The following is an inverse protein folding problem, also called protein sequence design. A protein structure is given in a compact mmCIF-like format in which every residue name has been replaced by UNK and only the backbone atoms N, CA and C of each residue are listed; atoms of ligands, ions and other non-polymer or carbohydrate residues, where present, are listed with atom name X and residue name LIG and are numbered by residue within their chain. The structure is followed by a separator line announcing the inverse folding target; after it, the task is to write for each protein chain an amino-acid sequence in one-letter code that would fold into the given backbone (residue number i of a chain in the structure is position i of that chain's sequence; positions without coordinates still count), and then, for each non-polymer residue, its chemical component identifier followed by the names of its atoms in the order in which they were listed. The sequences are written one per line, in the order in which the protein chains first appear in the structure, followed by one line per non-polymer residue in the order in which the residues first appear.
data_IF_184902383870
#
_entry.id   IF_184902383870
#
_cell.length_a   1.000
_cell.length_b   1.000
_cell.length_c   1.000
_cell.angle_alpha   90.00
_cell.angle_beta   90.00
_cell.angle_gamma   90.00
#
_symmetry.space_group_name_H-M   'P 1'
#
loop_
_entity.id
_entity.type
_entity.pdbx_description
1 polymer ?
#
# COMPACT_ATOMS: atom_id res chain seq x y z
N UNK A 1 2.77 -27.84 -7.97
CA UNK A 1 2.84 -27.56 -6.97
C UNK A 1 2.57 -26.03 -6.48
N UNK A 2 1.52 -25.25 -6.40
CA UNK A 2 1.11 -23.95 -6.72
C UNK A 2 1.71 -22.93 -5.38
N UNK A 3 2.66 -22.58 -5.66
CA UNK A 3 2.82 -21.73 -4.54
C UNK A 3 1.93 -20.68 -4.41
N UNK A 4 1.56 -21.06 -3.21
CA UNK A 4 1.07 -19.75 -2.44
C UNK A 4 1.08 -18.96 -2.20
N UNK A 5 1.60 -17.98 -2.77
CA UNK A 5 1.86 -16.56 -2.59
C UNK A 5 0.45 -15.95 -2.05
N UNK A 6 1.07 -15.62 -0.74
CA UNK A 6 -0.18 -14.77 -0.29
C UNK A 6 -0.34 -13.43 -0.59
N UNK A 7 -1.73 -13.01 -1.51
CA UNK A 7 -1.95 -12.09 -1.88
C UNK A 7 -1.85 -10.72 -1.49
N UNK A 8 -1.36 -10.66 0.22
CA UNK A 8 -0.57 -9.71 1.23
C UNK A 8 0.65 -8.91 0.23
N UNK A 9 1.58 -10.01 -0.43
CA UNK A 9 2.41 -9.21 -1.14
C UNK A 9 2.23 -8.54 -2.43
N UNK A 10 1.15 -8.63 -3.13
CA UNK A 10 0.55 -7.88 -4.21
C UNK A 10 0.27 -6.34 -3.29
N UNK A 11 0.00 -6.55 -2.51
CA UNK A 11 -0.52 -4.70 -1.92
C UNK A 11 0.61 -3.76 -1.02
N UNK A 12 0.51 -2.92 -1.72
CA UNK A 12 1.39 -2.01 -1.06
C UNK A 12 1.68 -1.68 0.20
N UNK A 13 2.44 -2.20 1.62
CA UNK A 13 2.55 -2.16 2.49
C UNK A 13 1.94 -0.53 3.06
N UNK A 14 1.66 -0.58 4.15
CA UNK A 14 1.48 0.64 4.92
C UNK A 14 2.29 1.38 5.17
N UNK A 15 2.50 2.84 4.91
CA UNK A 15 3.60 3.50 5.06
C UNK A 15 4.30 3.35 6.73
N UNK A 16 3.55 3.37 7.73
CA UNK A 16 3.46 2.99 9.20
C UNK A 16 3.84 1.63 9.29
N UNK A 17 3.61 0.94 8.29
CA UNK A 17 3.64 -0.73 9.05
C UNK A 17 4.73 -1.26 9.00
N UNK A 18 5.30 -2.27 9.92
CA UNK A 18 6.49 -2.93 10.11
C UNK A 18 7.27 -3.03 9.34
N UNK A 19 8.60 -2.53 9.94
CA UNK A 19 9.97 -2.50 9.14
C UNK A 19 9.96 -3.74 8.54
N UNK A 20 9.66 -5.03 8.68
CA UNK A 20 9.84 -6.67 8.28
C UNK A 20 8.68 -6.97 7.52
N UNK A 21 7.41 -7.04 8.23
CA UNK A 21 6.21 -7.71 7.40
C UNK A 21 5.51 -6.80 6.63
N UNK A 22 5.67 -5.44 7.28
CA UNK A 22 4.47 -4.15 6.53
C UNK A 22 3.25 -4.03 7.02
N UNK A 23 3.13 -5.05 8.21
CA UNK A 23 1.69 -4.92 8.70
C UNK A 23 1.27 -3.93 9.26
N UNK A 24 0.26 -3.38 9.57
CA UNK A 24 0.28 -2.31 10.78
C UNK A 24 0.29 -2.54 12.55
N UNK A 25 0.60 -1.60 13.14
CA UNK A 25 0.87 -1.43 14.79
C UNK A 25 -0.10 -2.58 15.65
N UNK A 26 -1.40 -2.28 15.00
CA UNK A 26 -2.25 -2.83 15.92
C UNK A 26 -2.75 -4.31 15.61
N UNK A 27 -2.32 -4.58 14.46
CA UNK A 27 -2.70 -5.77 13.60
C UNK A 27 -1.27 -7.01 14.04
N UNK A 28 -0.54 -6.11 13.94
CA UNK A 28 1.00 -6.86 13.93
C UNK A 28 1.35 -8.05 15.27
N UNK A 29 0.72 -7.89 16.45
CA UNK A 29 1.22 -8.81 17.38
C UNK A 29 2.25 -9.07 17.56
N UNK A 30 2.81 -10.68 17.05
CA UNK A 30 4.02 -11.37 16.95
C UNK A 30 4.46 -12.08 15.81
N UNK A 31 5.37 -11.86 15.15
CA UNK A 31 5.13 -12.90 13.48
C UNK A 31 6.56 -13.29 13.35
N UNK A 32 6.60 -14.21 12.09
CA UNK A 32 7.94 -14.78 12.13
C UNK A 32 7.87 -14.50 10.67
N UNK A 33 8.74 -14.46 10.07
CA UNK A 33 9.52 -13.53 9.06
C UNK A 33 11.42 -13.74 8.75
N UNK A 34 11.31 -14.56 7.76
CA UNK A 34 12.64 -14.91 6.98
C UNK A 34 13.03 -13.70 6.19
N UNK A 35 14.50 -13.34 6.38
CA UNK A 35 15.83 -13.80 7.49
C UNK A 35 15.18 -13.50 8.87
N UNK A 36 14.47 -12.53 9.20
CA UNK A 36 14.34 -12.19 10.58
C UNK A 36 13.83 -12.62 12.03
N UNK A 37 13.25 -14.24 11.63
CA UNK A 37 12.73 -14.61 12.88
C UNK A 37 11.84 -13.98 13.28
N UNK A 38 11.32 -14.80 14.69
CA UNK A 38 10.34 -14.19 15.43
C UNK A 38 10.71 -12.64 15.73
N UNK A 39 9.75 -11.82 16.01
CA UNK A 39 9.74 -10.61 15.95
C UNK A 39 8.79 -9.94 16.19
N UNK A 40 8.60 -8.44 16.92
CA UNK A 40 7.36 -7.79 17.44
C UNK A 40 7.43 -6.61 16.64
N UNK A 41 6.46 -5.98 16.20
CA UNK A 41 6.32 -4.63 15.49
C UNK A 41 7.29 -3.90 15.79
N UNK A 42 8.28 -3.63 14.67
CA UNK A 42 9.40 -2.39 15.00
C UNK A 42 8.85 -0.91 14.11
N UNK A 43 8.97 0.07 13.91
CA UNK A 43 8.45 1.23 13.23
C UNK A 43 9.58 1.25 12.03
N UNK A 44 8.96 1.49 10.81
CA UNK A 44 9.83 1.44 9.86
C UNK A 44 10.86 2.38 9.46
N UNK A 45 11.71 1.91 9.06
CA UNK A 45 13.03 3.22 8.57
C UNK A 45 12.14 4.58 8.31
N UNK A 46 13.27 5.94 8.27
CA UNK A 46 12.35 6.89 7.08
C UNK A 46 12.70 6.59 5.45
N UNK A 47 13.44 5.94 5.14
CA UNK A 47 13.67 5.42 4.26
C UNK A 47 12.33 4.41 3.58
N UNK A 48 12.48 3.28 4.16
CA UNK A 48 11.31 2.45 4.16
C UNK A 48 9.94 3.26 3.74
N UNK A 49 9.74 4.26 4.49
CA UNK A 49 8.90 4.85 4.88
C UNK A 49 8.56 6.04 3.41
N UNK A 50 9.62 6.56 2.58
CA UNK A 50 9.83 7.19 1.70
C UNK A 50 9.27 6.65 0.78
N UNK A 51 10.21 5.63 0.50
CA UNK A 51 9.73 4.35 -0.54
C UNK A 51 8.40 4.07 -0.63
N UNK A 52 7.78 3.42 0.20
CA UNK A 52 6.23 3.12 0.41
C UNK A 52 5.72 4.23 0.03
N UNK A 53 5.86 5.08 0.15
CA UNK A 53 4.68 6.53 -0.11
C UNK A 53 5.05 6.84 -1.65
N UNK A 54 6.03 6.79 -2.33
CA UNK A 54 6.44 6.94 -3.77
C UNK A 54 5.84 5.79 -4.39
N UNK A 55 6.33 4.40 -3.60
CA UNK A 55 4.99 3.46 -4.66
C UNK A 55 3.88 3.57 -4.85
N UNK A 56 2.95 3.72 -3.51
CA UNK A 56 1.58 4.44 -3.66
C UNK A 56 1.24 5.65 -4.58
N UNK A 57 1.98 6.86 -4.75
CA UNK A 57 2.03 7.43 -5.72
C UNK A 57 2.25 7.21 -7.14
N UNK A 58 3.19 6.09 -7.35
CA UNK A 58 2.85 5.49 -8.62
C UNK A 58 1.76 4.72 -9.27
N UNK A 59 1.45 4.00 -8.53
CA UNK A 59 -0.12 3.55 -8.02
C UNK A 59 -1.54 4.50 -9.18
N UNK A 60 -1.53 3.85 -10.13
CA UNK A 60 -2.26 4.40 -11.20
C UNK A 60 -4.22 4.41 -10.01
N UNK A 61 -4.61 5.28 -10.58
CA UNK A 61 -5.76 5.99 -9.51
C UNK A 61 -5.76 6.34 -7.78
N UNK A 62 -4.55 6.84 -7.48
CA UNK A 62 -4.64 7.55 -6.67
C UNK A 62 -5.05 8.75 -6.65
N UNK A 63 -6.12 9.20 -5.80
CA UNK A 63 -6.05 10.32 -6.24
C UNK A 63 -5.01 11.72 -6.00
N UNK A 64 -4.72 12.20 -6.87
CA UNK A 64 -3.50 13.22 -7.22
C UNK A 64 -4.21 14.29 -5.94
N UNK A 65 -3.39 14.58 -4.43
CA UNK A 65 -3.14 15.85 -3.57
C UNK A 65 -2.95 17.13 -4.17
N UNK A 66 -3.97 17.44 -5.03
CA UNK A 66 -4.04 19.12 -5.26
C UNK A 66 -4.64 19.33 -6.62
N UNK A 67 -5.81 18.44 -7.63
CA UNK A 67 -6.51 18.27 -8.18
C UNK A 67 -7.84 18.36 -7.46
N UNK A 68 -8.32 19.89 -7.08
CA UNK A 68 -9.77 21.01 -7.07
C UNK A 68 -10.36 20.61 -7.93
N UNK A 69 -11.31 20.27 -9.11
CA UNK A 69 -12.22 20.35 -9.51
C UNK A 69 -11.90 19.96 -10.85
N UNK A 70 -13.01 19.68 -11.73
CA UNK A 70 -13.25 19.26 -12.86
C UNK A 70 -12.79 17.89 -13.60
N UNK A 71 -13.70 17.52 -13.93
CA UNK A 71 -14.26 16.71 -15.12
C UNK A 71 -15.88 16.56 -15.38
N UNK A 72 -17.09 17.18 -15.11
CA UNK A 72 -18.11 17.01 -15.91
C UNK A 72 -18.06 16.12 -17.23
N UNK A 73 -18.27 14.69 -17.85
CA UNK A 73 -18.47 14.36 -18.77
C UNK A 73 -19.42 14.38 -19.08
N UNK A 74 -20.02 15.45 -19.98
CA UNK A 74 -20.84 15.87 -20.49
C UNK A 74 -21.14 14.81 -21.63
N UNK A 75 -21.86 13.93 -21.48
CA UNK A 75 -22.14 13.42 -23.22
C UNK A 75 -24.07 13.54 -23.10
N UNK A 76 -24.47 14.36 -23.58
CA UNK A 76 -25.72 14.44 -24.25
C UNK A 76 -25.45 14.10 -25.83
N UNK A 77 -25.89 13.10 -26.21
CA UNK A 77 -26.35 12.91 -28.06
C UNK A 77 -27.04 11.79 -27.97
N UNK A 78 -28.48 12.26 -28.40
CA UNK A 78 -29.38 12.56 -29.05
C UNK A 78 -30.04 10.78 -29.39
N UNK A 79 -31.15 10.54 -29.14
CA UNK A 79 -32.51 9.73 -29.62
C UNK A 79 -33.12 9.99 -30.02
N UNK A 80 -34.35 10.83 -30.85
CA UNK A 80 -35.36 11.13 -31.13
C UNK A 80 -35.91 9.78 -31.82
#
# INVERSE_FOLDING_TARGET
MSAMHDDSDLRLPAPSGCRWCGVDEREHMQRWKPPVGWHKWEPPTLEQRKERMKARRRRPGAPRPGTGQALMASFMLLAS
#
